data_IF_843830711750
#
_entry.id   IF_843830711750
#
_cell.length_a   1.000
_cell.length_b   1.000
_cell.length_c   1.000
_cell.angle_alpha   90.00
_cell.angle_beta   90.00
_cell.angle_gamma   90.00
#
_symmetry.space_group_name_H-M   'P 1'
#
loop_
_entity.id
_entity.type
_entity.pdbx_description
1 polymer ?
#
# COMPACT_ATOMS: atom_id res chain seq x y z
N UNK A 1 -2.42 -27.53 -19.89
CA UNK A 1 -3.03 -26.98 -20.50
C UNK A 1 -2.80 -25.45 -19.28
N UNK A 2 -4.09 -24.49 -20.28
CA UNK A 2 -4.03 -23.55 -19.70
C UNK A 2 -4.93 -22.58 -19.58
N UNK A 3 -4.92 -21.29 -18.35
CA UNK A 3 -6.56 -20.97 -18.13
C UNK A 3 -6.81 -19.97 -19.15
N UNK A 4 -8.32 -19.93 -19.76
CA UNK A 4 -8.31 -19.27 -20.54
C UNK A 4 -9.50 -18.04 -19.72
N UNK A 5 -9.56 -16.60 -20.66
CA UNK A 5 -10.11 -15.94 -19.72
C UNK A 5 -11.38 -15.40 -21.25
N UNK A 6 -11.63 -16.88 -22.15
CA UNK A 6 -12.83 -16.81 -23.10
C UNK A 6 -13.60 -17.11 -22.22
N UNK A 7 -15.61 -16.86 -22.70
CA UNK A 7 -16.70 -16.79 -22.26
C UNK A 7 -17.21 -17.67 -22.84
N UNK A 8 -16.68 -18.71 -23.54
CA UNK A 8 -17.02 -19.79 -24.79
C UNK A 8 -16.99 -21.23 -23.57
N UNK A 9 -16.39 -21.31 -22.82
CA UNK A 9 -16.78 -22.23 -21.78
C UNK A 9 -17.99 -22.11 -20.72
N UNK A 10 -18.36 -20.69 -20.33
CA UNK A 10 -19.67 -20.67 -20.45
C UNK A 10 -20.82 -20.99 -21.02
N UNK A 11 -21.64 -21.17 -20.06
CA UNK A 11 -22.72 -21.15 -20.64
C UNK A 11 -23.78 -19.86 -21.42
N UNK A 12 -24.41 -19.47 -22.12
CA UNK A 12 -25.66 -19.05 -22.71
C UNK A 12 -26.59 -18.70 -21.70
N UNK A 13 -26.94 -17.28 -21.32
CA UNK A 13 -27.66 -16.83 -20.77
C UNK A 13 -29.13 -17.28 -20.59
N UNK A 14 -29.52 -18.14 -21.97
CA UNK A 14 -30.44 -19.06 -22.22
C UNK A 14 -30.24 -20.22 -21.54
N UNK A 15 -29.66 -20.71 -20.86
CA UNK A 15 -28.34 -22.12 -19.67
C UNK A 15 -28.08 -23.05 -21.03
N UNK A 16 -28.14 -22.70 -22.74
CA UNK A 16 -27.75 -23.31 -23.66
C UNK A 16 -25.69 -23.47 -23.74
N UNK A 17 -25.90 -24.85 -23.71
CA UNK A 17 -24.40 -25.09 -24.03
C UNK A 17 -23.26 -24.60 -24.96
N UNK A 18 -22.84 -24.10 -24.89
CA UNK A 18 -21.99 -23.17 -26.51
C UNK A 18 -20.86 -24.21 -27.37
N UNK A 19 -21.06 -24.28 -28.36
CA UNK A 19 -19.83 -25.28 -29.16
C UNK A 19 -18.61 -24.38 -29.25
N UNK A 20 -17.88 -24.88 -29.25
CA UNK A 20 -16.44 -24.07 -28.94
C UNK A 20 -15.86 -24.16 -30.45
N UNK A 21 -15.36 -23.36 -31.10
CA UNK A 21 -15.22 -22.94 -32.20
C UNK A 21 -13.68 -22.50 -32.72
N UNK A 22 -12.76 -22.72 -32.11
CA UNK A 22 -11.43 -22.53 -32.22
C UNK A 22 -10.49 -22.68 -31.12
N UNK A 23 -9.43 -23.23 -31.30
CA UNK A 23 -8.25 -23.62 -30.73
C UNK A 23 -7.78 -22.15 -29.69
N UNK A 24 -6.98 -22.76 -28.70
CA UNK A 24 -6.78 -21.39 -27.16
C UNK A 24 -5.06 -20.77 -28.06
N UNK A 25 -4.68 -20.09 -27.81
CA UNK A 25 -3.33 -19.32 -28.50
C UNK A 25 -2.85 -19.20 -26.69
N UNK A 26 -1.45 -19.26 -27.01
CA UNK A 26 -0.44 -19.15 -25.34
C UNK A 26 0.48 -17.90 -25.84
N UNK A 27 0.55 -16.94 -26.37
CA UNK A 27 1.54 -15.49 -25.48
C UNK A 27 1.12 -14.29 -25.13
N UNK A 28 1.88 -13.72 -24.24
CA UNK A 28 1.61 -12.57 -24.36
C UNK A 28 1.79 -11.44 -25.16
N UNK A 29 0.97 -10.43 -25.45
CA UNK A 29 0.59 -9.81 -26.76
C UNK A 29 1.28 -8.98 -26.68
N UNK A 30 2.14 -8.94 -28.01
CA UNK A 30 3.40 -7.54 -28.94
C UNK A 30 4.78 -7.60 -28.27
N UNK A 31 5.51 -8.62 -26.95
CA UNK A 31 6.97 -8.07 -26.41
C UNK A 31 6.55 -8.23 -25.47
N UNK A 32 5.35 -7.28 -24.60
CA UNK A 32 5.76 -6.72 -23.33
C UNK A 32 5.98 -7.07 -22.67
N UNK A 33 6.90 -6.90 -21.41
CA UNK A 33 7.09 -7.70 -19.85
C UNK A 33 6.08 -6.94 -19.21
N UNK A 34 5.11 -7.98 -18.14
CA UNK A 34 4.27 -7.72 -17.10
C UNK A 34 5.11 -8.21 -15.63
N UNK A 35 5.85 -7.29 -14.88
CA UNK A 35 6.06 -7.46 -13.54
C UNK A 35 5.52 -7.89 -12.95
N UNK A 36 5.88 -9.50 -11.88
CA UNK A 36 4.80 -9.85 -10.80
C UNK A 36 5.90 -10.00 -9.72
N UNK A 37 5.19 -9.29 -8.64
CA UNK A 37 5.96 -9.18 -7.42
C UNK A 37 5.34 -10.23 -6.12
N UNK A 38 6.15 -11.47 -6.18
CA UNK A 38 5.57 -12.17 -5.36
C UNK A 38 5.77 -12.22 -4.14
N UNK A 39 6.77 -11.15 -3.17
CA UNK A 39 6.93 -10.44 -2.10
C UNK A 39 7.39 -9.13 -1.92
N UNK A 40 6.94 -8.13 -0.93
CA UNK A 40 7.19 -7.00 -1.07
C UNK A 40 6.84 -6.56 0.25
N UNK A 41 7.93 -5.78 0.38
CA UNK A 41 8.48 -5.58 1.85
C UNK A 41 8.53 -3.93 1.95
N UNK A 42 8.58 -3.52 1.08
CA UNK A 42 8.28 -1.61 0.97
C UNK A 42 7.50 -1.15 -0.10
N UNK A 43 6.54 -0.09 0.11
CA UNK A 43 6.09 0.65 -1.03
C UNK A 43 6.05 2.17 -0.57
N UNK A 44 5.85 2.60 -1.99
CA UNK A 44 5.47 3.89 -1.76
C UNK A 44 4.95 4.79 -1.36
N UNK A 45 4.31 5.63 -0.05
CA UNK A 45 2.62 5.85 0.07
C UNK A 45 2.75 7.75 0.45
N UNK A 46 1.32 7.58 0.28
CA UNK A 46 1.13 9.47 0.07
C UNK A 46 0.67 9.79 1.17
N UNK A 47 1.08 10.88 1.99
CA UNK A 47 0.17 11.80 2.57
C UNK A 47 -0.33 12.96 2.10
N UNK A 48 -1.64 12.32 1.84
CA UNK A 48 -3.05 13.46 0.94
C UNK A 48 -2.57 14.87 1.62
N UNK A 49 -2.45 14.95 2.52
CA UNK A 49 -3.21 16.49 3.51
C UNK A 49 -1.83 16.94 3.37
N UNK A 50 -0.73 16.09 3.43
CA UNK A 50 0.45 17.23 3.42
C UNK A 50 1.29 17.24 2.19
N UNK A 51 0.44 17.16 1.38
CA UNK A 51 1.41 17.08 -0.19
C UNK A 51 2.09 15.75 -0.05
N UNK A 52 2.85 15.35 0.79
CA UNK A 52 4.31 14.70 0.98
C UNK A 52 3.83 12.67 0.44
N UNK A 53 5.33 12.20 0.25
CA UNK A 53 5.23 11.03 -0.26
C UNK A 53 6.46 10.26 -0.03
N UNK A 54 6.58 9.29 0.75
CA UNK A 54 7.59 8.22 1.33
C UNK A 54 7.56 7.05 0.99
N UNK A 55 8.87 5.87 0.71
CA UNK A 55 8.94 5.13 1.19
C UNK A 55 9.15 4.94 2.63
N UNK A 56 8.03 3.62 2.69
CA UNK A 56 7.70 3.15 4.29
C UNK A 56 7.77 1.19 3.88
N UNK A 57 8.16 0.75 4.73
CA UNK A 57 7.90 -0.42 5.46
C UNK A 57 6.36 -0.88 5.61
N UNK A 58 6.20 -1.64 4.98
CA UNK A 58 4.72 -2.80 4.99
C UNK A 58 4.90 -3.53 5.97
N UNK A 59 3.99 -3.87 7.02
CA UNK A 59 3.97 -4.54 8.51
C UNK A 59 3.05 -5.62 8.34
N UNK A 60 2.26 -5.00 8.38
CA UNK A 60 1.15 -6.00 8.60
C UNK A 60 -0.38 -5.72 6.96
N UNK A 61 -1.01 -6.32 6.67
CA UNK A 61 -2.05 -6.50 6.28
C UNK A 61 -3.08 -6.32 7.07
N UNK A 62 -4.10 -6.07 7.17
CA UNK A 62 -5.09 -5.31 8.29
C UNK A 62 -6.56 -5.96 8.16
N UNK A 63 -7.20 -5.37 6.66
CA UNK A 63 -7.85 -5.86 6.18
C UNK A 63 -8.25 -5.98 4.73
N UNK A 64 -9.26 -6.22 4.11
CA UNK A 64 -9.41 -6.14 2.48
C UNK A 64 -10.89 -6.79 2.46
N UNK A 65 -11.12 -6.31 1.57
CA UNK A 65 -12.76 -6.26 1.30
C UNK A 65 -13.55 -7.05 0.64
N UNK A 66 -12.87 -7.74 -0.02
CA UNK A 66 -12.94 -9.15 -0.85
C UNK A 66 -13.07 -10.29 -0.03
N UNK A 67 -12.19 -10.53 0.38
CA UNK A 67 -11.55 -12.21 0.59
C UNK A 67 -10.66 -11.88 2.34
N UNK A 68 -11.70 -12.50 3.55
CA UNK A 68 -10.74 -12.73 4.64
C UNK A 68 -9.03 -13.44 4.25
N UNK A 69 -8.98 -14.06 3.93
CA UNK A 69 -8.14 -15.48 3.79
C UNK A 69 -7.44 -14.61 3.26
N UNK A 70 -6.97 -13.66 2.82
CA UNK A 70 -6.11 -12.64 2.19
C UNK A 70 -5.17 -11.76 3.17
N UNK A 71 -6.24 -11.63 4.00
CA UNK A 71 -5.28 -10.88 5.73
C UNK A 71 -4.94 -11.98 6.73
N UNK A 72 -5.27 -13.46 6.76
CA UNK A 72 -4.42 -14.53 7.51
C UNK A 72 -3.65 -15.02 6.73
N UNK A 73 -3.51 -14.96 5.41
CA UNK A 73 -2.19 -15.15 4.34
C UNK A 73 -0.93 -13.81 4.27
N UNK A 74 -1.51 -12.71 5.13
CA UNK A 74 -0.90 -11.43 4.77
C UNK A 74 -0.59 -11.08 2.94
N UNK A 75 -1.42 -10.81 2.01
CA UNK A 75 -1.53 -11.10 0.69
C UNK A 75 -1.78 -9.71 0.28
N UNK A 76 -0.73 -9.08 -0.30
CA UNK A 76 -1.44 -7.55 -0.93
C UNK A 76 -1.97 -7.80 -2.32
N UNK A 77 -2.75 -7.37 -2.04
CA UNK A 77 -3.74 -7.04 -3.51
C UNK A 77 -3.94 -5.36 -3.92
N UNK A 78 -4.58 -5.07 -4.51
CA UNK A 78 -5.09 -3.45 -4.71
C UNK A 78 -6.29 -3.33 -3.82
N UNK A 79 -6.42 -2.57 -3.23
CA UNK A 79 -7.41 -1.92 -2.22
C UNK A 79 -7.47 -2.57 -0.71
N UNK A 80 -6.15 -3.18 -0.28
CA UNK A 80 -6.08 -4.06 0.98
C UNK A 80 -5.36 -2.59 1.99
N UNK A 81 -5.87 -2.86 3.03
CA UNK A 81 -5.79 -2.05 4.04
C UNK A 81 -4.33 -2.28 4.78
N UNK A 82 -3.48 -1.78 4.85
CA UNK A 82 -2.23 -2.53 5.45
C UNK A 82 -1.80 -1.32 6.43
N UNK A 83 -0.96 -1.74 7.13
CA UNK A 83 0.38 -0.83 8.57
C UNK A 83 1.16 -0.72 7.77
N UNK A 84 1.48 0.62 7.45
CA UNK A 84 3.05 1.02 7.59
C UNK A 84 3.68 1.80 8.22
N UNK A 85 5.39 1.27 8.32
CA UNK A 85 5.94 2.33 9.02
C UNK A 85 6.18 3.65 9.24
N UNK A 86 5.70 4.31 9.96
CA UNK A 86 5.78 5.89 9.68
C UNK A 86 7.05 6.51 10.02
N UNK A 87 7.40 7.53 9.04
CA UNK A 87 8.29 7.97 9.10
C UNK A 87 8.77 8.72 10.59
N UNK A 88 7.81 8.82 11.62
CA UNK A 88 7.67 9.40 13.09
C UNK A 88 7.94 8.25 13.78
N UNK A 89 7.71 6.96 13.46
CA UNK A 89 8.04 5.68 14.37
C UNK A 89 9.75 5.04 13.24
N UNK A 90 10.15 6.33 12.56
CA UNK A 90 11.62 5.88 12.33
C UNK A 90 12.44 6.79 13.24
N UNK A 91 11.82 8.08 13.47
CA UNK A 91 12.77 9.42 14.37
C UNK A 91 12.45 8.76 15.67
N UNK A 92 11.19 8.27 16.27
CA UNK A 92 11.35 7.33 17.43
C UNK A 92 11.93 6.10 17.95
N UNK A 93 12.42 5.45 17.18
CA UNK A 93 13.21 4.39 17.02
C UNK A 93 14.93 3.76 16.40
N UNK A 94 15.21 5.16 16.45
CA UNK A 94 16.85 5.38 16.35
C UNK A 94 17.28 6.18 18.26
N UNK A 95 16.58 6.65 18.98
CA UNK A 95 16.22 5.92 20.41
C UNK A 95 15.55 5.43 21.18
N UNK A 96 15.32 4.74 22.33
CA UNK A 96 14.66 4.49 23.07
C UNK A 96 14.56 2.70 22.41
N UNK A 97 15.40 1.43 22.86
CA UNK A 97 14.73 0.55 23.49
C UNK A 97 14.53 1.12 24.62
N UNK A 98 13.19 0.82 25.62
CA UNK A 98 13.01 0.46 26.70
C UNK A 98 11.38 0.97 26.92
N UNK A 99 10.66 0.44 27.69
CA UNK A 99 8.92 0.77 27.96
C UNK A 99 8.64 2.26 28.95
N UNK A 100 7.59 2.81 27.95
CA UNK A 100 6.99 4.10 28.51
C UNK A 100 7.83 5.36 28.53
N UNK A 101 7.23 6.24 28.47
CA UNK A 101 7.01 7.99 29.21
C UNK A 101 5.81 8.55 28.27
N UNK A 102 4.97 9.41 28.77
CA UNK A 102 4.27 10.52 28.82
C UNK A 102 5.14 11.80 28.29
N UNK A 103 4.48 12.60 27.77
CA UNK A 103 4.64 13.87 27.60
C UNK A 103 6.00 14.59 28.52
N UNK A 104 7.48 14.52 28.28
CA UNK A 104 8.16 15.59 29.00
C UNK A 104 8.62 16.66 28.18
N UNK A 105 8.12 18.10 28.42
CA UNK A 105 8.57 19.08 27.72
C UNK A 105 10.27 19.78 26.82
N UNK A 106 9.87 19.61 25.98
CA UNK A 106 11.58 19.61 25.36
C UNK A 106 11.88 20.97 25.67
N UNK A 107 13.21 21.59 26.75
CA UNK A 107 13.72 22.78 26.75
C UNK A 107 13.83 23.47 25.27
N UNK A 108 13.60 24.76 25.47
CA UNK A 108 13.33 25.76 24.29
C UNK A 108 14.39 26.19 23.94
N UNK A 109 15.18 25.82 23.09
CA UNK A 109 16.51 25.83 22.16
C UNK A 109 15.97 27.15 21.42
N UNK A 110 17.33 28.12 21.47
CA UNK A 110 17.39 29.79 20.94
C UNK A 110 16.92 29.04 19.25
N UNK A 111 15.89 29.32 18.91
CA UNK A 111 15.34 29.48 17.51
C UNK A 111 16.03 30.60 16.92
N UNK A 112 16.22 31.27 15.74
CA UNK A 112 16.17 32.23 14.81
C UNK A 112 14.71 33.01 14.74
N UNK A 113 15.00 34.30 14.34
CA UNK A 113 13.71 34.59 14.43
C UNK A 113 12.66 34.45 13.24
N UNK A 114 13.90 34.28 12.30
CA UNK A 114 13.01 33.69 11.09
C UNK A 114 12.14 32.45 10.96
N UNK A 115 13.02 31.17 12.00
CA UNK A 115 12.81 29.69 12.33
C UNK A 115 11.01 30.10 13.31
N UNK A 116 11.15 30.91 13.44
CA UNK A 116 10.10 31.25 14.62
C UNK A 116 8.89 31.67 13.72
N UNK A 117 8.64 32.87 12.92
CA UNK A 117 8.18 32.99 12.17
C UNK A 117 7.79 31.81 11.31
N UNK A 118 7.99 31.63 10.54
CA UNK A 118 7.50 30.35 9.23
C UNK A 118 7.21 29.51 10.17
N UNK A 119 6.78 28.80 11.74
CA UNK A 119 6.64 27.78 12.50
C UNK A 119 5.34 28.24 12.80
N UNK A 120 5.19 29.67 13.31
CA UNK A 120 4.04 30.57 13.68
C UNK A 120 2.98 30.29 12.11
N UNK A 121 3.65 30.84 10.84
CA UNK A 121 2.51 30.74 10.05
C UNK A 121 2.24 29.31 9.70
N UNK A 122 3.27 28.44 9.77
CA UNK A 122 2.63 26.91 9.68
C UNK A 122 1.65 26.40 10.56
N UNK A 123 1.95 26.79 11.82
CA UNK A 123 0.39 26.61 12.72
C UNK A 123 -0.53 27.02 12.46
N UNK A 124 -0.86 28.19 11.90
CA UNK A 124 -2.37 29.36 11.81
C UNK A 124 -2.64 28.22 10.90
N UNK A 125 -1.93 27.79 9.77
CA UNK A 125 -2.44 27.15 8.64
C UNK A 125 -3.40 25.73 8.88
N UNK A 126 -2.57 24.86 10.20
CA UNK A 126 -3.14 23.64 10.61
C UNK A 126 -4.43 23.31 11.66
#
# INVERSE_FOLDING_TARGET
MGISRDSMHKTRATGGKKKAWRKKIRKARGGNVKWRAPRLDTGNYSWGSEADTRKARILDVVYNTSNNELVRTQTLVKSAIVQNKTAAALAKKEGEEGESVAASPAEEAKKSNHLQRKIEKHQKDR
#
